data_IF_812824009079
#
_entry.id   IF_812824009079
#
_cell.length_a   1.000
_cell.length_b   1.000
_cell.length_c   1.000
_cell.angle_alpha   90.00
_cell.angle_beta   90.00
_cell.angle_gamma   90.00
#
_symmetry.space_group_name_H-M   'P 1'
#
loop_
_entity.id
_entity.type
_entity.pdbx_description
1 polymer ?
#
# COMPACT_ATOMS: atom_id res chain seq x y z
N UNK A 1 -13.45 -1.58 13.83
CA UNK A 1 -12.36 -2.50 13.70
C UNK A 1 -11.31 -1.70 14.48
N UNK A 2 -9.91 -2.25 15.20
CA UNK A 2 -8.58 -1.37 15.60
C UNK A 2 -7.69 -1.70 14.36
N UNK A 3 -7.01 -1.21 14.13
CA UNK A 3 -5.75 -1.30 13.00
C UNK A 3 -4.69 -1.36 13.82
N UNK A 4 -3.80 -2.41 13.29
CA UNK A 4 -2.55 -2.53 14.38
C UNK A 4 -1.21 -2.34 13.12
N UNK A 5 -1.28 -2.63 12.08
CA UNK A 5 -0.10 -2.78 11.06
C UNK A 5 -0.80 -2.91 9.75
N UNK A 6 0.31 -2.26 8.93
CA UNK A 6 -0.02 -1.95 7.66
C UNK A 6 1.50 -2.48 6.58
N UNK A 7 1.12 -3.38 5.49
CA UNK A 7 1.82 -3.44 4.47
C UNK A 7 1.78 -3.42 3.12
N UNK A 8 2.50 -2.73 3.00
CA UNK A 8 1.81 -2.09 0.88
C UNK A 8 3.10 -3.67 0.25
N UNK A 9 2.40 -4.03 -0.90
CA UNK A 9 2.93 -5.13 -1.29
C UNK A 9 2.44 -4.75 -2.92
N UNK A 10 3.79 -4.68 -3.90
CA UNK A 10 3.95 -4.25 -5.22
C UNK A 10 5.22 -4.52 -5.81
N UNK A 11 5.04 -5.61 -6.96
CA UNK A 11 6.68 -5.44 -7.31
C UNK A 11 7.85 -4.07 -8.12
N UNK A 12 8.63 -4.96 -8.88
CA UNK A 12 9.75 -3.71 -9.09
C UNK A 12 9.53 -2.62 -9.68
N UNK A 13 8.29 -2.35 -10.06
CA UNK A 13 8.10 -0.99 -10.35
C UNK A 13 7.15 -0.05 -9.47
N UNK A 14 6.79 -0.84 -8.33
CA UNK A 14 6.46 -0.24 -7.13
C UNK A 14 7.17 1.20 -6.69
N UNK A 15 6.74 2.54 -6.75
CA UNK A 15 7.30 3.62 -6.66
C UNK A 15 7.25 4.44 -5.02
N UNK A 16 5.79 4.29 -5.00
CA UNK A 16 5.29 5.12 -3.78
C UNK A 16 3.67 4.43 -3.03
N UNK A 17 3.40 4.34 -2.24
CA UNK A 17 1.82 4.05 -1.42
C UNK A 17 1.61 4.77 -0.51
N UNK A 18 0.22 5.19 -0.27
CA UNK A 18 -0.38 5.52 0.98
C UNK A 18 -1.98 4.49 1.10
N UNK A 19 -1.85 4.86 2.60
CA UNK A 19 -3.07 4.25 3.22
C UNK A 19 -3.43 5.33 3.89
N UNK A 20 -5.02 5.54 3.53
CA UNK A 20 -6.23 6.50 3.52
C UNK A 20 -7.15 5.99 4.41
N UNK A 21 -7.95 6.59 5.47
CA UNK A 21 -9.01 6.17 5.77
C UNK A 21 -10.16 7.57 5.57
N UNK A 22 -11.38 7.37 5.07
CA UNK A 22 -11.82 8.39 5.88
C UNK A 22 -13.17 7.77 6.49
N UNK A 23 -13.37 8.55 7.33
CA UNK A 23 -14.34 8.34 8.85
C UNK A 23 -16.21 8.36 8.29
N UNK A 24 -17.13 8.41 8.70
CA UNK A 24 -18.36 8.60 8.57
C UNK A 24 -18.84 9.75 8.36
N UNK A 25 -18.06 10.69 9.23
CA UNK A 25 -18.22 12.16 9.69
C UNK A 25 -17.26 13.30 8.07
N UNK A 26 -17.13 12.01 7.26
CA UNK A 26 -15.91 13.13 5.86
C UNK A 26 -14.56 13.35 6.48
N UNK A 27 -14.31 13.33 8.22
CA UNK A 27 -13.15 13.30 8.42
C UNK A 27 -11.90 12.10 7.71
N UNK A 28 -10.72 12.72 6.77
CA UNK A 28 -9.56 12.38 5.75
C UNK A 28 -8.55 12.09 7.33
N UNK A 29 -7.88 10.52 7.56
CA UNK A 29 -6.55 10.40 8.25
C UNK A 29 -5.53 9.53 7.26
N UNK A 30 -4.63 9.57 7.24
CA UNK A 30 -3.14 9.31 6.31
C UNK A 30 -3.02 8.00 7.65
N UNK A 31 -3.08 6.81 7.44
CA UNK A 31 -2.91 5.43 8.13
C UNK A 31 -1.05 5.17 8.14
N UNK A 32 -0.50 5.25 7.02
CA UNK A 32 0.67 5.38 6.48
C UNK A 32 1.28 5.86 4.84
N UNK A 33 2.46 6.43 4.87
CA UNK A 33 2.71 7.23 3.69
C UNK A 33 4.14 6.60 3.63
N UNK A 34 4.60 6.09 2.26
CA UNK A 34 5.25 5.34 1.81
C UNK A 34 6.03 6.16 1.04
N UNK A 35 6.87 7.38 0.48
CA UNK A 35 6.61 7.95 -0.48
C UNK A 35 7.90 7.70 -1.57
N UNK A 36 8.60 6.43 -0.88
CA UNK A 36 9.94 5.73 -1.96
C UNK A 36 9.79 4.50 -1.18
N UNK A 37 9.05 3.46 -1.89
CA UNK A 37 9.14 2.64 -1.74
C UNK A 37 9.56 1.78 -2.71
N UNK A 38 10.39 0.79 -1.86
CA UNK A 38 11.56 -0.18 -2.30
C UNK A 38 11.04 -1.96 -1.77
N UNK A 39 11.12 -2.41 -3.48
CA UNK A 39 10.43 -3.80 -3.55
C UNK A 39 11.40 -4.83 -2.25
N UNK A 40 12.74 -4.26 -2.26
CA UNK A 40 13.36 -4.86 -0.95
C UNK A 40 13.26 -4.78 0.04
N UNK A 41 12.03 -3.47 0.34
CA UNK A 41 12.04 -3.63 1.99
C UNK A 41 9.84 -3.90 1.96
N UNK A 42 10.01 -4.83 1.81
CA UNK A 42 8.66 -5.02 2.17
C UNK A 42 8.30 -5.43 3.33
N UNK A 43 8.34 -4.62 4.12
CA UNK A 43 8.16 -4.88 5.93
C UNK A 43 6.61 -4.41 5.85
N UNK A 44 6.74 -5.16 7.09
CA UNK A 44 5.18 -4.55 7.98
C UNK A 44 5.54 -3.75 8.86
N UNK A 45 4.43 -2.62 8.59
CA UNK A 45 4.36 -1.04 9.62
C UNK A 45 3.74 -1.59 10.88
N UNK A 46 4.19 -1.39 12.12
CA UNK A 46 3.30 -1.76 13.13
C UNK A 46 2.53 0.25 13.36
N UNK A 47 1.85 0.68 13.86
CA UNK A 47 1.49 1.52 14.27
C UNK A 47 1.55 1.93 15.60
N UNK A 48 2.70 2.72 15.80
CA UNK A 48 2.74 3.02 17.10
C UNK A 48 1.64 3.51 18.13
N UNK A 49 0.36 3.62 17.77
CA UNK A 49 -0.68 4.10 18.06
C UNK A 49 -1.56 2.92 17.33
N UNK A 50 -2.91 2.03 18.14
CA UNK A 50 -3.62 1.49 17.18
C UNK A 50 -4.66 2.08 16.77
N UNK A 51 -4.89 2.14 15.59
CA UNK A 51 -6.33 3.17 15.09
C UNK A 51 -7.47 2.45 15.01
N UNK A 52 -8.42 3.02 16.37
CA UNK A 52 -9.99 2.72 15.60
C UNK A 52 -10.34 3.38 14.44
N UNK A 53 -11.20 2.48 13.55
CA UNK A 53 -12.12 2.82 13.01
C UNK A 53 -13.43 2.38 13.06
N UNK A 54 -14.21 3.51 13.35
CA UNK A 54 -15.52 3.25 13.21
C UNK A 54 -16.39 2.50 11.97
N UNK A 55 -17.78 1.39 11.99
CA UNK A 55 -18.43 1.31 11.34
C UNK A 55 -18.69 2.22 9.99
N UNK A 56 -18.83 2.06 8.48
CA UNK A 56 -18.87 3.23 7.39
C UNK A 56 -17.59 3.94 6.81
N UNK A 57 -16.43 3.56 7.40
CA UNK A 57 -14.99 4.23 7.25
C UNK A 57 -15.37 3.73 6.28
N UNK A 58 -14.81 4.55 5.17
CA UNK A 58 -13.59 3.81 3.49
C UNK A 58 -12.46 4.11 3.49
N UNK A 59 -11.81 2.74 3.40
CA UNK A 59 -10.43 2.49 3.25
C UNK A 59 -9.47 2.40 1.81
N UNK A 60 -9.23 3.62 1.71
CA UNK A 60 -8.36 3.73 0.31
C UNK A 60 -6.55 3.11 0.48
N UNK A 61 -6.22 2.74 -0.24
CA UNK A 61 -4.84 2.48 -0.80
C UNK A 61 -4.50 2.77 -2.19
N UNK A 62 -3.75 3.83 -2.34
CA UNK A 62 -3.28 4.03 -3.33
C UNK A 62 -1.75 3.65 -3.72
N UNK A 63 -1.55 3.57 -5.11
CA UNK A 63 -0.21 3.09 -5.28
C UNK A 63 0.23 3.84 -6.80
N UNK A 64 1.43 3.81 -6.73
CA UNK A 64 1.96 4.46 -8.19
C UNK A 64 3.08 3.43 -8.43
N UNK A 65 3.23 3.20 -10.05
CA UNK A 65 3.69 2.75 -10.52
C UNK A 65 5.36 3.35 -11.42
N UNK A 66 6.52 3.37 -11.05
CA UNK A 66 7.72 3.86 -12.50
C UNK A 66 7.86 3.21 -13.30
N UNK A 67 7.14 3.03 -14.09
CA UNK A 67 7.43 2.36 -15.72
C UNK A 67 8.61 3.33 -16.19
N UNK A 68 9.31 3.97 -16.05
CA UNK A 68 10.32 4.77 -16.78
C UNK A 68 11.43 3.36 -16.85
N UNK A 69 11.70 4.12 -17.76
CA UNK A 69 13.73 3.67 -18.28
C UNK A 69 14.72 4.01 -17.58
N UNK A 70 14.43 4.88 -16.71
CA UNK A 70 15.09 5.48 -15.48
C UNK A 70 14.81 4.37 -13.95
N UNK A 71 14.07 3.77 -13.83
CA UNK A 71 13.65 3.10 -12.77
C UNK A 71 14.68 1.40 -13.11
N UNK A 72 16.07 2.05 -11.74
CA UNK A 72 17.23 0.06 -12.83
C UNK A 72 16.39 -0.68 -12.37
N UNK A 73 15.07 -1.15 -11.29
CA UNK A 73 14.44 -1.89 -10.85
C UNK A 73 13.53 -2.58 -12.22
N UNK A 74 13.04 -1.43 -13.11
CA UNK A 74 12.15 -1.71 -14.22
C UNK A 74 13.13 -2.79 -15.22
N UNK A 75 12.97 -4.11 -15.79
CA UNK A 75 13.49 -5.29 -16.50
C UNK A 75 13.19 -4.30 -18.06
N UNK A 76 11.95 -3.77 -18.47
CA UNK A 76 11.38 -3.88 -19.46
C UNK A 76 10.19 -2.38 -19.45
N UNK A 77 10.69 -1.18 -19.74
CA UNK A 77 10.12 -0.03 -19.78
C UNK A 77 8.92 0.05 -20.76
N UNK A 78 8.96 -0.50 -21.97
CA UNK A 78 7.86 -1.09 -22.99
C UNK A 78 7.26 -1.86 -22.91
N UNK A 79 7.34 -3.04 -21.77
CA UNK A 79 6.48 -3.82 -21.73
C UNK A 79 4.75 -3.96 -20.86
N UNK A 80 4.21 -4.27 -22.06
CA UNK A 80 2.47 -4.18 -21.05
C UNK A 80 2.97 -4.97 -20.09
N UNK A 81 2.55 -4.42 -18.81
CA UNK A 81 2.35 -5.17 -17.40
C UNK A 81 1.14 -5.46 -16.89
N UNK A 82 0.79 -6.77 -16.28
CA UNK A 82 -0.27 -7.15 -15.70
C UNK A 82 -0.59 -7.55 -14.51
N UNK A 83 -1.56 -8.03 -13.75
CA UNK A 83 -1.18 -8.11 -12.94
C UNK A 83 -0.75 -9.92 -12.70
N UNK A 84 0.28 -10.17 -11.71
CA UNK A 84 0.43 -11.88 -11.86
C UNK A 84 1.93 -11.89 -9.98
N UNK A 85 1.78 -13.23 -10.49
CA UNK A 85 2.80 -13.37 -9.31
C UNK A 85 4.03 -13.40 -9.35
N UNK A 86 4.39 -12.86 -10.93
CA UNK A 86 6.19 -12.89 -11.43
C UNK A 86 7.09 -11.63 -10.82
N UNK A 87 8.03 -11.38 -10.39
CA UNK A 87 8.63 -10.16 -9.97
C UNK A 87 8.62 -8.83 -11.54
N UNK A 88 8.20 -9.45 -12.68
CA UNK A 88 8.15 -8.94 -13.68
C UNK A 88 6.74 -8.57 -14.07
N UNK A 89 5.88 -9.20 -13.61
CA UNK A 89 4.55 -8.56 -13.36
C UNK A 89 4.33 -7.90 -12.66
N UNK A 90 3.23 -7.35 -12.12
CA UNK A 90 2.73 -6.12 -10.92
C UNK A 90 1.94 -7.02 -9.82
N UNK A 91 2.26 -6.20 -8.58
CA UNK A 91 0.44 -6.58 -7.80
C UNK A 91 0.52 -4.87 -7.23
N UNK A 92 -0.73 -5.24 -6.80
CA UNK A 92 -1.25 -3.80 -6.14
C UNK A 92 -2.17 -4.60 -4.85
N UNK A 93 -1.22 -4.98 -3.45
CA UNK A 93 -1.59 -5.11 -2.37
C UNK A 93 -1.23 -4.20 -1.22
N UNK A 94 -2.81 -4.44 -0.33
CA UNK A 94 -2.56 -3.11 0.52
C UNK A 94 -2.99 -4.26 2.13
N UNK A 95 -2.40 -5.01 2.38
CA UNK A 95 -2.35 -5.44 3.33
C UNK A 95 -2.46 -4.56 5.10
N UNK A 96 -3.90 -5.20 5.62
CA UNK A 96 -4.23 -4.19 6.40
C UNK A 96 -4.32 -5.16 8.20
N UNK A 97 -3.64 -5.10 8.76
CA UNK A 97 -3.72 -5.96 10.45
C UNK A 97 -4.95 -5.23 10.86
N UNK A 98 -5.55 -6.38 11.74
CA UNK A 98 -6.55 -5.63 12.62
C UNK A 98 -7.53 -6.73 13.52
N UNK A 99 -7.78 -5.93 14.59
CA UNK A 99 -8.44 -7.02 15.48
C UNK A 99 -10.36 -6.29 15.66
N UNK A 100 -11.17 -6.87 16.11
CA UNK A 100 -12.96 -6.60 16.02
C UNK A 100 -12.68 -6.95 17.70
N UNK A 101 -12.76 -5.86 18.63
CA UNK A 101 -13.12 -5.72 19.75
C UNK A 101 -14.82 -6.09 20.05
N UNK A 102 -15.01 -7.06 21.07
CA UNK A 102 -16.13 -7.99 21.35
C UNK A 102 -17.10 -6.75 21.04
#
# INVERSE_FOLDING_TARGET
MIVTALMPHMHVRGKLCKYEAELPDGKKLTLLDVPHYDFNWQLRYELAEPVRLPKGTLLRFTAHYDNSSKNPANPNPASLVKWGPQTSDEMLLGYLEYYLPK
#
